data_IF_844808867448
#
_entry.id   IF_844808867448
#
_cell.length_a   1.000
_cell.length_b   1.000
_cell.length_c   1.000
_cell.angle_alpha   90.00
_cell.angle_beta   90.00
_cell.angle_gamma   90.00
#
_symmetry.space_group_name_H-M   'P 1'
#
loop_
_entity.id
_entity.type
_entity.pdbx_description
1 polymer ?
#
# COMPACT_ATOMS: atom_id res chain seq x y z
N UNK A 1 9.91 -9.93 -13.94
CA UNK A 1 8.60 -9.70 -14.73
C UNK A 1 8.77 -8.12 -14.12
N UNK A 2 8.42 -6.80 -14.88
CA UNK A 2 8.25 -5.51 -14.95
C UNK A 2 7.10 -5.20 -14.16
N UNK A 3 7.00 -4.03 -13.49
CA UNK A 3 5.77 -3.44 -12.55
C UNK A 3 4.49 -3.17 -14.11
N UNK A 4 4.95 -2.81 -15.09
CA UNK A 4 4.34 -2.43 -16.00
C UNK A 4 3.39 -4.14 -16.87
N UNK A 5 4.55 -4.59 -16.97
CA UNK A 5 4.30 -5.98 -17.76
C UNK A 5 3.23 -6.80 -16.78
N UNK A 6 3.07 -6.63 -15.04
CA UNK A 6 1.73 -7.25 -14.20
C UNK A 6 0.82 -6.53 -14.60
N UNK A 7 0.28 -4.66 -14.77
CA UNK A 7 -0.60 -3.80 -15.30
C UNK A 7 -0.65 -4.09 -16.77
N UNK A 8 -0.26 -4.27 -17.85
CA UNK A 8 -0.73 -5.43 -18.90
C UNK A 8 -1.37 -6.16 -19.01
N UNK A 9 -0.97 -7.63 -18.33
CA UNK A 9 -1.61 -8.66 -18.14
C UNK A 9 -2.64 -8.40 -16.99
N UNK A 10 -3.00 -7.85 -16.29
CA UNK A 10 -4.39 -7.31 -15.40
C UNK A 10 -5.28 -6.53 -16.41
N UNK A 11 -4.77 -6.33 -16.98
CA UNK A 11 -5.56 -4.97 -18.21
C UNK A 11 -6.36 -5.49 -19.49
N UNK A 12 -5.37 -6.86 -19.72
CA UNK A 12 -5.84 -7.58 -20.97
C UNK A 12 -6.74 -8.60 -20.26
N UNK A 13 -6.61 -8.88 -18.72
CA UNK A 13 -7.78 -10.07 -18.26
C UNK A 13 -8.85 -9.51 -18.21
N UNK A 14 -8.84 -8.11 -17.79
CA UNK A 14 -9.92 -7.31 -17.17
C UNK A 14 -10.99 -7.10 -18.22
N UNK A 15 -10.25 -7.03 -19.85
CA UNK A 15 -10.89 -6.81 -20.97
C UNK A 15 -11.84 -8.28 -21.21
N UNK A 16 -11.43 -9.31 -20.58
CA UNK A 16 -11.86 -10.72 -21.21
C UNK A 16 -13.21 -10.94 -20.00
N UNK A 17 -14.48 -11.05 -20.81
CA UNK A 17 -15.36 -11.26 -20.07
C UNK A 17 -16.14 -12.36 -19.01
N UNK A 18 -15.00 -11.85 -17.91
CA UNK A 18 -15.08 -13.48 -16.62
C UNK A 18 -16.30 -12.88 -16.20
N UNK A 19 -15.88 -11.71 -15.34
CA UNK A 19 -17.06 -10.87 -14.58
C UNK A 19 -17.39 -9.24 -15.33
N UNK A 20 -18.72 -8.81 -14.31
CA UNK A 20 -18.80 -7.51 -15.31
C UNK A 20 -18.09 -6.57 -14.70
N UNK A 21 -17.69 -6.05 -15.72
CA UNK A 21 -16.27 -5.53 -15.91
C UNK A 21 -16.39 -4.00 -16.81
N UNK A 22 -16.01 -2.95 -16.01
CA UNK A 22 -16.25 -1.46 -16.88
C UNK A 22 -14.63 -1.19 -17.19
N UNK A 23 -14.33 -0.32 -18.35
CA UNK A 23 -13.29 -0.08 -18.81
C UNK A 23 -13.17 1.01 -18.87
N UNK A 24 -12.01 2.34 -18.76
CA UNK A 24 -12.38 3.60 -19.05
C UNK A 24 -10.21 3.55 -19.21
N UNK A 25 -9.94 4.09 -20.53
CA UNK A 25 -8.51 4.73 -20.66
C UNK A 25 -8.55 5.81 -21.19
N UNK A 26 -7.70 6.74 -20.32
CA UNK A 26 -7.69 8.32 -20.54
C UNK A 26 -6.07 8.83 -20.38
N UNK A 27 -5.78 9.76 -21.80
CA UNK A 27 -4.74 10.33 -21.44
C UNK A 27 -4.77 12.06 -21.13
N UNK A 28 -4.06 12.28 -19.85
CA UNK A 28 -3.86 13.75 -19.96
C UNK A 28 -2.24 13.67 -19.52
N UNK A 29 -1.82 14.51 -20.60
CA UNK A 29 -0.51 14.99 -20.84
C UNK A 29 0.54 14.08 -20.95
N UNK A 30 1.67 13.84 -19.87
CA UNK A 30 2.21 12.55 -19.94
C UNK A 30 1.56 11.31 -19.30
N UNK A 31 0.37 11.41 -18.62
CA UNK A 31 -0.54 10.24 -17.83
C UNK A 31 -1.44 9.39 -19.10
N UNK A 32 -0.58 8.38 -18.68
CA UNK A 32 -2.17 7.23 -19.47
C UNK A 32 -2.29 6.61 -17.69
N UNK A 33 -4.35 6.74 -17.89
CA UNK A 33 -4.82 6.36 -16.86
C UNK A 33 -6.05 4.92 -16.82
N UNK A 34 -5.35 4.28 -16.92
CA UNK A 34 -6.03 3.40 -17.51
C UNK A 34 -7.60 2.92 -15.90
N UNK A 35 -8.69 3.20 -15.94
CA UNK A 35 -9.36 2.94 -15.24
C UNK A 35 -10.48 1.62 -15.38
N UNK A 36 -10.57 0.86 -14.08
CA UNK A 36 -11.15 -0.57 -13.89
C UNK A 36 -11.96 -0.66 -12.89
N UNK A 37 -13.09 -0.44 -13.00
CA UNK A 37 -14.19 -1.08 -12.52
C UNK A 37 -14.61 -2.45 -12.13
N UNK A 38 -14.84 -3.32 -11.41
CA UNK A 38 -15.11 -5.03 -11.65
C UNK A 38 -15.49 -5.26 -10.16
N UNK A 39 -17.06 -5.47 -10.55
CA UNK A 39 -18.40 -6.31 -9.96
C UNK A 39 -18.14 -7.44 -10.09
N UNK A 40 -18.10 -7.97 -8.97
CA UNK A 40 -17.98 -9.71 -8.61
C UNK A 40 -19.18 -10.08 -7.91
N UNK A 41 -20.27 -9.63 -7.90
CA UNK A 41 -21.68 -9.73 -7.03
C UNK A 41 -21.58 -9.66 -5.57
N UNK A 42 -20.40 -9.55 -4.97
CA UNK A 42 -20.39 -9.90 -3.46
C UNK A 42 -19.90 -8.25 -3.25
N UNK A 43 -18.66 -7.67 -3.69
CA UNK A 43 -17.89 -6.26 -4.05
C UNK A 43 -18.03 -5.85 -5.25
N UNK A 44 -17.63 -4.49 -4.90
CA UNK A 44 -17.10 -3.31 -5.95
C UNK A 44 -15.67 -3.49 -5.92
N UNK A 45 -14.78 -3.20 -6.16
CA UNK A 45 -13.80 -2.69 -6.64
C UNK A 45 -13.31 -1.74 -8.36
N UNK A 46 -12.96 -0.55 -7.94
CA UNK A 46 -12.04 0.52 -8.54
C UNK A 46 -11.29 0.51 -8.49
N UNK A 47 -10.47 0.29 -9.79
CA UNK A 47 -8.65 0.67 -10.24
C UNK A 47 -8.52 2.16 -10.97
N UNK A 48 -7.49 2.81 -10.65
CA UNK A 48 -7.14 3.80 -11.43
C UNK A 48 -5.57 3.52 -11.43
N UNK A 49 -4.83 2.82 -12.99
CA UNK A 49 -3.61 2.89 -12.92
C UNK A 49 -3.11 3.73 -13.71
N UNK A 50 -2.16 4.53 -13.18
CA UNK A 50 -1.48 5.71 -13.45
C UNK A 50 0.03 5.20 -14.34
N UNK A 51 0.18 5.20 -15.53
CA UNK A 51 1.71 5.46 -16.20
C UNK A 51 2.08 6.70 -16.58
N UNK A 52 3.01 7.01 -16.20
CA UNK A 52 4.13 8.67 -16.46
C UNK A 52 5.04 8.60 -17.85
N UNK A 53 4.50 8.36 -18.53
CA UNK A 53 5.67 8.75 -19.60
C UNK A 53 5.92 6.81 -19.77
N UNK A 54 5.09 5.82 -20.17
CA UNK A 54 5.13 5.06 -20.28
C UNK A 54 5.55 3.84 -18.46
N UNK A 55 5.61 4.71 -17.83
CA UNK A 55 6.39 4.32 -16.50
C UNK A 55 5.47 3.98 -15.59
N UNK A 56 4.86 2.64 -14.86
CA UNK A 56 4.56 2.80 -13.42
C UNK A 56 4.32 3.73 -12.29
N UNK A 57 3.53 4.21 -12.10
CA UNK A 57 3.58 5.80 -11.04
C UNK A 57 2.85 5.43 -10.02
N UNK A 58 1.70 5.11 -10.05
CA UNK A 58 0.76 5.17 -8.91
C UNK A 58 0.03 4.22 -9.44
N UNK A 59 -1.05 3.50 -8.29
CA UNK A 59 -2.51 2.56 -8.65
C UNK A 59 -2.87 3.15 -7.04
N UNK A 60 -4.66 3.60 -7.78
CA UNK A 60 -5.47 3.99 -6.49
C UNK A 60 -6.22 3.07 -6.86
N UNK A 61 -7.42 2.55 -5.80
CA UNK A 61 -7.93 1.49 -5.26
C UNK A 61 -8.90 1.82 -4.50
N UNK A 62 -10.15 1.95 -4.31
CA UNK A 62 -11.51 1.93 -3.84
C UNK A 62 -11.50 0.26 -4.16
N UNK A 63 -12.18 -0.38 -2.83
CA UNK A 63 -12.78 -1.51 -2.72
C UNK A 63 -14.10 -1.24 -1.28
N UNK A 64 -15.22 -2.02 -1.76
CA UNK A 64 -16.42 -1.65 -0.53
C UNK A 64 -15.88 -3.31 -0.09
N UNK A 65 -16.52 -3.45 0.97
CA UNK A 65 -16.59 -4.28 2.15
C UNK A 65 -17.81 -5.14 2.29
N UNK A 66 -19.07 -4.34 2.27
CA UNK A 66 -20.37 -4.54 2.76
C UNK A 66 -19.98 -3.59 4.12
N UNK A 67 -21.56 -3.35 4.50
CA UNK A 67 -21.91 -2.79 5.62
C UNK A 67 -21.62 -1.44 5.70
N UNK A 68 -21.23 -0.96 4.29
CA UNK A 68 -20.97 0.15 4.43
C UNK A 68 -19.23 0.67 4.80
N UNK A 69 -18.63 -0.39 4.70
CA UNK A 69 -17.27 -0.34 4.78
C UNK A 69 -16.35 -0.42 3.68
N UNK A 70 -15.22 0.46 3.52
CA UNK A 70 -14.80 0.94 2.33
C UNK A 70 -12.94 0.65 2.59
N UNK A 71 -12.31 0.00 1.55
CA UNK A 71 -10.98 0.52 1.53
C UNK A 71 -10.80 1.57 0.51
N UNK A 72 -9.67 2.62 0.82
CA UNK A 72 -8.72 3.32 -0.25
C UNK A 72 -7.38 3.02 -0.13
N UNK A 73 -6.82 2.46 -1.30
CA UNK A 73 -5.62 2.28 -1.56
C UNK A 73 -5.05 3.38 -2.25
N UNK A 74 -3.65 3.54 -2.07
CA UNK A 74 -3.06 4.73 -3.18
C UNK A 74 -1.56 3.67 -2.64
N UNK A 75 -1.23 3.39 -3.97
CA UNK A 75 0.34 2.68 -4.27
C UNK A 75 1.17 3.69 -5.35
N UNK A 76 2.32 3.48 -4.60
CA UNK A 76 3.25 4.83 -5.32
C UNK A 76 4.25 4.11 -5.42
N UNK A 77 5.29 4.44 -7.41
CA UNK A 77 6.20 3.61 -7.16
C UNK A 77 6.88 4.15 -7.90
N UNK A 78 8.74 4.48 -7.34
CA UNK A 78 10.00 5.31 -7.23
C UNK A 78 10.71 4.32 -7.12
N UNK A 79 12.00 4.41 -7.78
CA UNK A 79 13.47 4.20 -7.89
C UNK A 79 13.31 2.80 -7.36
N UNK A 80 12.69 1.65 -8.17
CA UNK A 80 12.47 0.36 -7.29
C UNK A 80 11.45 0.12 -6.36
N UNK A 81 11.15 0.86 -5.88
CA UNK A 81 10.39 1.39 -4.35
C UNK A 81 8.72 1.42 -4.77
N UNK A 82 8.25 0.33 -3.98
CA UNK A 82 6.63 0.51 -4.05
C UNK A 82 6.12 0.94 -2.47
N UNK A 83 5.67 2.21 -2.25
CA UNK A 83 5.32 2.52 -0.90
C UNK A 83 3.59 2.38 -1.05
N UNK A 84 3.11 1.33 0.20
CA UNK A 84 1.44 1.72 0.01
C UNK A 84 0.96 2.62 1.02
N UNK A 85 -0.04 3.48 1.09
CA UNK A 85 -1.07 3.50 1.84
C UNK A 85 -2.42 2.89 1.47
N UNK A 86 -2.89 2.41 2.81
CA UNK A 86 -4.74 1.68 2.98
C UNK A 86 -5.14 2.38 3.86
N UNK A 87 -6.21 2.91 3.59
CA UNK A 87 -7.34 3.35 4.70
C UNK A 87 -8.33 2.53 5.10
N UNK A 88 -9.01 2.34 6.36
CA UNK A 88 -10.27 1.57 6.29
C UNK A 88 -11.43 2.52 6.50
N UNK A 89 -12.25 3.07 6.16
CA UNK A 89 -13.16 3.63 6.40
C UNK A 89 -14.94 3.82 6.47
N UNK A 90 -15.50 4.23 7.31
CA UNK A 90 -16.85 4.45 7.32
C UNK A 90 -17.31 5.97 7.37
N UNK A 91 -18.31 5.94 5.72
CA UNK A 91 -18.18 7.10 5.33
C UNK A 91 -16.96 7.95 5.43
N UNK A 92 -17.01 9.55 6.16
CA UNK A 92 -15.54 9.72 6.25
C UNK A 92 -14.50 9.96 7.60
N UNK A 93 -15.50 8.62 8.23
CA UNK A 93 -14.45 8.66 9.46
C UNK A 93 -13.18 7.41 9.12
N UNK A 94 -12.33 7.40 9.16
CA UNK A 94 -11.20 6.53 9.10
C UNK A 94 -10.77 5.78 10.40
N UNK A 95 -11.25 3.95 10.28
CA UNK A 95 -11.21 3.55 11.68
C UNK A 95 -9.68 2.81 11.66
N UNK A 96 -9.20 2.62 10.36
CA UNK A 96 -7.81 1.74 10.45
C UNK A 96 -7.16 2.45 9.30
N UNK A 97 -5.86 2.43 9.07
CA UNK A 97 -4.81 3.02 8.37
C UNK A 97 -3.54 1.61 8.16
N UNK A 98 -3.01 1.08 6.89
CA UNK A 98 -1.67 0.33 7.13
C UNK A 98 -0.91 1.08 5.85
N UNK A 99 0.40 1.36 6.28
CA UNK A 99 1.43 1.61 5.70
C UNK A 99 2.24 0.86 5.34
N UNK A 100 2.76 0.44 3.97
CA UNK A 100 3.24 -0.86 3.73
C UNK A 100 4.80 -0.17 2.51
N UNK A 101 5.66 -0.89 2.68
CA UNK A 101 6.90 -0.61 2.02
C UNK A 101 7.09 -2.25 0.99
N UNK A 102 7.39 -2.12 -0.07
CA UNK A 102 8.44 -3.76 -0.65
C UNK A 102 8.71 -2.80 -2.01
N UNK A 103 9.00 -3.43 -3.21
CA UNK A 103 10.06 -3.31 -4.33
C UNK A 103 9.04 -3.86 -5.13
N UNK A 104 9.66 -3.37 -6.14
CA UNK A 104 8.97 -3.89 -7.71
C UNK A 104 9.03 -5.34 -8.03
N UNK A 105 10.74 -5.75 -7.54
CA UNK A 105 11.12 -7.54 -8.01
C UNK A 105 10.07 -7.79 -7.30
N UNK A 106 9.33 -7.42 -6.24
CA UNK A 106 8.44 -8.77 -5.34
C UNK A 106 7.22 -8.41 -5.61
N UNK A 107 6.35 -7.48 -6.64
CA UNK A 107 5.18 -8.02 -6.96
C UNK A 107 4.79 -8.95 -7.72
N UNK A 108 3.71 -9.78 -7.74
CA UNK A 108 3.75 -10.79 -8.66
C UNK A 108 1.87 -10.70 -8.65
N UNK A 109 1.94 -11.13 -10.06
CA UNK A 109 0.51 -11.43 -10.45
C UNK A 109 -0.28 -11.71 -9.28
N UNK A 110 -1.85 -11.37 -8.74
CA UNK A 110 -2.76 -11.76 -8.09
C UNK A 110 -3.48 -13.15 -8.60
N UNK A 111 -3.17 -14.09 -8.28
CA UNK A 111 -3.53 -15.52 -8.28
C UNK A 111 -5.34 -15.38 -8.77
N UNK A 112 -5.80 -14.56 -7.92
CA UNK A 112 -7.17 -14.80 -8.02
C UNK A 112 -7.40 -13.50 -9.03
N UNK A 113 -6.91 -12.76 -9.98
CA UNK A 113 -6.78 -12.15 -10.77
C UNK A 113 -7.47 -10.71 -10.72
N UNK A 114 -7.91 -10.69 -9.36
CA UNK A 114 -8.87 -9.93 -9.02
C UNK A 114 -8.11 -8.13 -8.96
N UNK A 115 -6.86 -8.12 -8.89
CA UNK A 115 -6.03 -6.94 -8.31
C UNK A 115 -4.77 -6.83 -9.46
N UNK A 116 -4.40 -5.80 -10.08
CA UNK A 116 -3.48 -5.37 -10.34
C UNK A 116 -2.10 -6.28 -10.17
N UNK A 117 -1.58 -6.36 -9.27
CA UNK A 117 -0.85 -7.19 -8.51
C UNK A 117 -1.23 -7.46 -6.70
N UNK A 118 -0.04 -8.34 -5.79
CA UNK A 118 -0.30 -8.35 -4.92
C UNK A 118 1.27 -8.10 -4.64
N UNK A 119 1.43 -8.29 -3.25
CA UNK A 119 2.69 -8.43 -2.83
C UNK A 119 2.94 -9.54 -2.59
N UNK A 120 4.29 -10.01 -3.25
CA UNK A 120 4.77 -11.41 -2.78
C UNK A 120 5.83 -11.48 -1.93
N UNK A 121 5.97 -10.42 -1.59
CA UNK A 121 7.03 -10.17 -0.27
C UNK A 121 7.03 -8.70 0.10
N UNK A 122 7.32 -8.08 1.17
CA UNK A 122 6.98 -6.68 1.70
C UNK A 122 8.25 -6.64 2.60
N UNK A 123 8.68 -5.99 2.55
CA UNK A 123 10.16 -5.62 3.84
C UNK A 123 9.53 -4.80 5.34
N UNK A 124 8.23 -4.27 5.27
CA UNK A 124 7.52 -4.00 6.27
C UNK A 124 6.10 -3.74 6.04
N UNK A 125 4.99 -4.01 6.93
CA UNK A 125 3.97 -3.57 7.07
C UNK A 125 3.84 -3.36 8.37
N UNK A 126 3.04 -1.76 8.39
CA UNK A 126 2.30 -1.29 9.58
C UNK A 126 1.24 -0.71 9.66
N UNK A 127 0.48 -0.90 10.87
CA UNK A 127 -0.93 -1.01 10.81
C UNK A 127 -1.23 -0.34 12.05
N UNK A 128 -1.96 0.99 12.14
CA UNK A 128 -2.67 1.77 13.02
C UNK A 128 -4.04 1.75 13.00
N UNK A 129 -4.56 1.59 14.23
CA UNK A 129 -5.48 1.56 14.39
C UNK A 129 -6.46 2.70 15.36
N UNK A 130 -7.68 3.34 15.03
CA UNK A 130 -8.51 4.23 15.85
C UNK A 130 -8.21 3.69 17.08
N UNK A 131 -8.03 4.84 18.32
CA UNK A 131 -7.94 4.84 19.32
C UNK A 131 -7.72 6.12 20.41
N UNK A 132 -8.86 6.34 21.05
CA UNK A 132 -8.43 7.77 21.75
C UNK A 132 -8.62 9.02 21.03
N UNK A 133 -9.30 8.66 19.62
CA UNK A 133 -9.08 10.29 18.87
C UNK A 133 -7.90 10.29 17.90
N UNK A 134 -7.12 9.01 18.03
CA UNK A 134 -5.90 9.19 17.22
C UNK A 134 -5.64 7.83 16.34
N UNK A 135 -4.48 7.95 15.53
CA UNK A 135 -4.46 6.83 14.84
C UNK A 135 -2.84 5.57 15.34
N UNK A 136 -2.91 5.11 16.26
CA UNK A 136 -2.11 4.60 17.22
C UNK A 136 -1.15 3.38 16.06
N UNK A 137 -0.06 2.85 16.11
CA UNK A 137 0.35 1.95 16.31
C UNK A 137 0.38 0.82 16.83
N UNK A 138 -0.86 -0.20 16.22
CA UNK A 138 -1.22 -1.35 16.62
C UNK A 138 -0.59 -3.00 16.00
N UNK A 139 0.04 -2.58 14.95
CA UNK A 139 1.18 -3.71 14.29
C UNK A 139 2.33 -3.35 13.53
N UNK A 140 3.28 -4.02 13.64
CA UNK A 140 4.69 -3.64 12.69
C UNK A 140 5.16 -4.95 12.47
N UNK A 141 5.21 -5.84 11.14
CA UNK A 141 5.48 -6.88 10.55
C UNK A 141 6.55 -6.62 9.76
N UNK A 142 8.17 -7.31 9.87
CA UNK A 142 9.11 -7.24 8.76
C UNK A 142 8.71 -8.58 7.85
N UNK A 143 9.82 -8.67 6.62
CA UNK A 143 10.05 -9.39 6.06
C UNK A 143 8.85 -10.74 5.80
N UNK A 144 7.71 -10.17 5.31
CA UNK A 144 6.64 -10.95 5.05
C UNK A 144 6.50 -11.69 3.52
N UNK A 145 6.18 -12.44 3.59
CA UNK A 145 6.47 -13.56 2.32
C UNK A 145 5.06 -14.69 1.86
N UNK A 146 4.79 -14.01 0.92
CA UNK A 146 3.36 -14.78 0.34
C UNK A 146 3.47 -16.22 0.40
N UNK A 147 4.59 -16.81 -0.33
CA UNK A 147 4.68 -18.56 -0.59
C UNK A 147 5.56 -18.98 0.33
N UNK A 148 6.15 -18.44 1.01
CA UNK A 148 6.66 -19.33 2.64
C UNK A 148 5.89 -18.98 3.54
N UNK A 149 4.45 -18.16 3.74
CA UNK A 149 3.90 -17.87 4.72
C UNK A 149 4.76 -16.95 5.77
N UNK A 150 6.08 -16.54 5.40
CA UNK A 150 7.11 -16.27 6.45
C UNK A 150 7.09 -14.95 7.04
N UNK A 151 6.74 -14.16 8.45
CA UNK A 151 6.42 -12.99 8.60
C UNK A 151 7.70 -12.60 10.04
N UNK A 152 7.95 -11.75 10.44
CA UNK A 152 9.04 -11.33 11.32
C UNK A 152 8.10 -10.35 12.19
N UNK A 153 7.37 -10.70 13.13
CA UNK A 153 6.42 -9.66 14.16
C UNK A 153 7.52 -9.35 14.71
N UNK A 154 7.20 -7.47 15.04
CA UNK A 154 8.24 -6.60 15.61
C UNK A 154 6.98 -6.39 16.79
N UNK A 155 5.97 -5.80 16.63
CA UNK A 155 4.69 -5.67 17.50
C UNK A 155 3.70 -6.33 16.89
N UNK A 156 2.90 -7.34 17.81
CA UNK A 156 1.49 -7.68 17.17
C UNK A 156 0.98 -8.97 18.34
N UNK A 157 0.12 -9.38 18.36
CA UNK A 157 -0.32 -10.08 19.64
C UNK A 157 0.05 -10.82 20.74
N UNK A 158 0.37 -10.26 21.66
CA UNK A 158 1.26 -10.51 22.57
C UNK A 158 3.15 -10.84 21.99
N UNK A 159 3.47 -9.87 21.31
CA UNK A 159 4.83 -9.44 20.82
C UNK A 159 5.06 -7.99 20.60
N UNK A 160 6.07 -7.71 21.13
CA UNK A 160 6.38 -6.16 21.93
C UNK A 160 7.95 -6.07 21.76
N UNK A 161 8.35 -6.07 20.66
CA UNK A 161 9.85 -5.98 20.74
C UNK A 161 10.36 -4.46 20.25
N UNK A 162 11.06 -4.01 21.43
CA UNK A 162 11.30 -2.56 21.57
C UNK A 162 12.76 -2.55 20.05
N UNK A 163 13.42 -3.39 20.57
CA UNK A 163 14.31 -3.31 19.35
C UNK A 163 14.86 -4.96 18.87
N UNK A 164 14.76 -5.01 17.60
CA UNK A 164 15.25 -6.34 16.80
C UNK A 164 16.18 -6.41 15.56
N UNK A 165 16.43 -7.35 15.36
CA UNK A 165 17.79 -7.64 14.17
C UNK A 165 16.82 -8.66 13.36
N UNK A 166 16.81 -8.76 12.36
CA UNK A 166 16.20 -9.92 11.53
C UNK A 166 16.66 -10.35 9.97
N UNK A 167 17.03 -11.09 9.45
CA UNK A 167 18.11 -11.63 8.31
C UNK A 167 17.12 -12.50 7.70
N UNK A 168 16.32 -11.86 6.44
CA UNK A 168 15.47 -12.85 5.48
C UNK A 168 16.01 -12.55 3.94
N UNK A 169 16.33 -13.69 3.36
CA UNK A 169 16.79 -14.30 2.14
C UNK A 169 17.93 -13.02 1.92
N UNK A 170 18.78 -12.88 2.48
CA UNK A 170 19.96 -11.76 2.63
C UNK A 170 19.38 -10.13 2.55
N UNK A 171 18.32 -10.31 2.88
CA UNK A 171 18.46 -8.69 3.83
C UNK A 171 18.38 -8.68 5.11
N UNK A 172 18.93 -7.83 5.69
CA UNK A 172 18.94 -7.67 6.92
C UNK A 172 18.06 -6.23 7.44
N UNK A 173 17.21 -6.78 8.23
CA UNK A 173 16.49 -5.82 8.96
C UNK A 173 16.64 -4.89 10.43
N UNK A 174 17.03 -3.96 10.90
CA UNK A 174 17.26 -3.71 12.15
C UNK A 174 16.37 -2.55 12.50
N UNK A 175 15.86 -2.65 14.01
CA UNK A 175 14.59 -2.03 14.02
C UNK A 175 14.44 -1.35 15.39
N UNK A 176 14.36 -0.48 15.52
CA UNK A 176 13.91 -0.07 17.08
C UNK A 176 12.37 0.86 16.96
N UNK A 177 11.83 0.20 17.95
CA UNK A 177 10.13 0.97 18.27
C UNK A 177 10.24 1.70 19.53
N UNK A 178 10.04 2.66 19.16
CA UNK A 178 9.16 3.88 20.52
C UNK A 178 8.46 4.65 20.12
N UNK A 179 8.68 6.17 20.21
CA UNK A 179 7.82 6.92 19.38
C UNK A 179 7.60 7.01 18.13
N UNK A 180 8.42 6.40 17.69
CA UNK A 180 8.92 6.24 16.47
C UNK A 180 9.55 4.61 15.75
N UNK A 181 9.03 4.48 14.73
CA UNK A 181 9.16 3.21 14.38
C UNK A 181 10.63 3.78 13.38
N UNK A 182 12.11 3.51 13.57
CA UNK A 182 13.09 3.26 12.62
C UNK A 182 13.91 1.39 12.33
N UNK A 183 13.04 1.86 11.11
CA UNK A 183 13.93 0.48 10.07
C UNK A 183 15.17 0.92 9.13
N UNK A 184 16.07 0.27 9.59
CA UNK A 184 17.24 0.03 8.74
C UNK A 184 17.26 -1.34 8.18
N UNK A 185 17.47 -0.75 6.55
CA UNK A 185 17.04 -2.60 5.82
C UNK A 185 18.53 -2.37 4.56
N UNK A 186 19.63 -3.75 4.73
CA UNK A 186 20.79 -3.62 4.12
C UNK A 186 20.38 -4.87 3.32
N UNK A 187 20.71 -4.52 2.09
CA UNK A 187 20.58 -5.62 0.80
C UNK A 187 21.33 -4.78 -0.50
N UNK A 188 20.90 -4.55 -1.30
CA UNK A 188 21.34 -4.33 -2.90
C UNK A 188 21.66 -2.67 -2.38
N UNK A 189 20.50 -2.02 -2.24
CA UNK A 189 20.38 -0.69 -1.57
C UNK A 189 20.23 -0.42 -0.02
N UNK A 190 21.17 0.35 0.74
CA UNK A 190 20.86 0.81 1.84
C UNK A 190 19.47 1.02 2.46
N UNK A 191 18.54 1.51 2.69
CA UNK A 191 17.80 2.44 2.88
C UNK A 191 17.47 2.53 4.47
N UNK A 192 16.97 3.98 4.85
CA UNK A 192 16.19 4.19 6.50
C UNK A 192 14.90 4.40 6.42
N UNK A 193 13.99 4.11 6.89
CA UNK A 193 12.51 4.71 7.34
C UNK A 193 12.50 4.59 8.77
N UNK A 194 12.05 6.33 8.99
CA UNK A 194 11.55 6.75 10.35
C UNK A 194 9.81 7.10 10.22
N UNK A 195 9.40 6.67 10.14
CA UNK A 195 7.82 6.85 10.16
C UNK A 195 7.25 6.61 12.02
N UNK A 196 6.57 7.97 12.34
CA UNK A 196 5.91 8.36 13.35
C UNK A 196 4.76 6.58 13.87
N UNK A 197 4.74 6.17 15.29
CA UNK A 197 3.72 5.49 16.05
C UNK A 197 2.61 6.12 16.36
N UNK A 198 2.13 7.75 15.82
CA UNK A 198 1.09 8.05 16.28
C UNK A 198 0.66 9.57 14.96
N UNK A 199 -0.49 8.94 14.99
CA UNK A 199 -0.85 10.11 13.88
C UNK A 199 -1.79 10.95 14.97
N UNK A 200 -2.08 12.02 14.49
CA UNK A 200 -3.53 12.93 15.25
C UNK A 200 -4.93 12.72 13.83
N UNK A 201 -5.89 13.04 14.69
CA UNK A 201 -7.38 12.77 13.68
C UNK A 201 -7.37 13.74 12.62
N UNK A 202 -6.57 15.01 12.66
CA UNK A 202 -6.39 15.96 11.39
C UNK A 202 -5.07 15.30 10.74
N UNK A 203 -4.17 14.67 10.77
CA UNK A 203 -3.30 14.46 9.93
C UNK A 203 -3.98 12.92 9.14
N UNK A 204 -4.47 12.36 9.66
CA UNK A 204 -5.50 11.35 8.88
C UNK A 204 -6.33 11.09 7.99
N UNK A 205 -7.19 12.65 8.16
CA UNK A 205 -8.16 13.33 7.55
C UNK A 205 -7.71 13.72 6.58
N UNK A 206 -6.54 14.58 6.46
CA UNK A 206 -5.44 14.98 5.05
C UNK A 206 -5.01 13.59 4.00
N UNK A 207 -4.88 12.39 4.87
CA UNK A 207 -4.45 11.09 4.04
C UNK A 207 -5.69 10.77 3.30
N UNK A 208 -6.77 11.11 4.25
CA UNK A 208 -8.21 10.81 3.60
C UNK A 208 -8.53 11.64 2.45
N UNK A 209 -8.07 12.54 2.40
CA UNK A 209 -8.31 13.49 1.44
C UNK A 209 -7.79 13.60 0.32
N UNK A 210 -6.48 13.64 0.40
CA UNK A 210 -5.33 13.11 -0.28
C UNK A 210 -5.71 11.90 -1.25
N UNK A 211 -6.43 10.60 -0.27
CA UNK A 211 -6.60 9.64 -0.95
C UNK A 211 -7.87 9.46 -1.55
N UNK A 212 -8.75 10.29 -1.47
CA UNK A 212 -10.22 10.15 -2.28
C UNK A 212 -10.64 11.48 -3.56
N UNK A 213 -9.34 12.55 -2.70
CA UNK A 213 -9.20 13.44 -4.12
C UNK A 213 -8.21 12.99 -5.15
N UNK A 214 -7.45 13.63 -5.92
CA UNK A 214 -6.68 13.18 -7.21
C UNK A 214 -5.60 13.82 -7.19
N UNK A 215 -5.13 14.10 -5.92
CA UNK A 215 -3.86 14.85 -4.88
C UNK A 215 -2.98 13.65 -5.21
N UNK A 216 -2.92 12.35 -5.24
CA UNK A 216 -2.37 11.36 -5.43
C UNK A 216 -1.78 10.97 -6.83
N UNK A 217 -2.28 11.65 -8.26
CA UNK A 217 -1.25 11.07 -9.19
C UNK A 217 -0.56 12.55 -9.12
N UNK A 218 -0.02 12.94 -7.91
CA UNK A 218 1.07 14.11 -8.35
C UNK A 218 2.34 13.96 -7.23
N UNK A 219 2.15 12.56 -6.18
CA UNK A 219 3.48 12.16 -5.74
C UNK A 219 3.28 11.34 -4.55
N UNK A 220 4.25 10.93 -3.54
CA UNK A 220 4.04 10.78 -1.99
C UNK A 220 4.27 11.41 -1.46
N UNK A 221 4.73 12.65 -1.75
CA UNK A 221 5.21 13.11 -0.81
C UNK A 221 3.97 13.75 0.00
N UNK A 222 2.89 14.23 0.39
CA UNK A 222 1.63 14.23 0.75
C UNK A 222 1.19 13.20 2.13
N UNK A 223 1.72 12.01 1.92
CA UNK A 223 1.88 10.91 2.49
C UNK A 223 2.91 11.11 3.50
N UNK A 224 4.05 10.79 2.97
CA UNK A 224 5.45 11.24 3.41
C UNK A 224 5.98 12.11 4.64
N UNK A 225 4.73 13.37 3.97
CA UNK A 225 4.85 14.62 4.97
C UNK A 225 4.12 14.57 6.04
N UNK A 226 3.08 13.51 6.75
CA UNK A 226 2.27 12.93 7.39
C UNK A 226 2.86 11.90 8.51
N UNK A 227 3.48 10.89 7.53
CA UNK A 227 4.26 9.45 8.37
C UNK A 227 5.58 9.53 8.62
N UNK A 228 6.31 10.39 8.49
CA UNK A 228 7.51 10.55 8.42
C UNK A 228 8.05 11.49 9.66
N UNK A 229 9.13 10.93 10.10
CA UNK A 229 9.31 11.96 11.65
C UNK A 229 10.27 13.11 11.04
N UNK A 230 9.52 14.94 11.60
CA UNK A 230 10.59 15.62 11.28
C UNK A 230 11.34 15.93 11.75
#
# INVERSE_FOLDING_TARGET
MSVESLFDHYYQRATTPIRNTKFGREQRGSLDIRHVVEDDEFRQMTHKIILRDGVASCVWREQEWGLAENSLDVTHFADGIVSQVSLRHTGEEVTGLKVSLTRNEWLISDPDFRLPFIFGRSDMETWYRAKDFKMRLNRVRLAWDYVTKHTFPVRDYGIDKAKAEHVYKGVKYRIELDEVIRLKIDGDLTRNVEWRSELSGDEVRDLFAYATGESWMDGWDPVAGVINKR
#
